data_IF_175193539086
#
_entry.id   IF_175193539086
#
_cell.length_a   1.000
_cell.length_b   1.000
_cell.length_c   1.000
_cell.angle_alpha   90.00
_cell.angle_beta   90.00
_cell.angle_gamma   90.00
#
_symmetry.space_group_name_H-M   'P 1'
#
loop_
_entity.id
_entity.type
_entity.pdbx_description
1 polymer ?
#
# COMPACT_ATOMS: atom_id res chain seq x y z
N UNK A 1 -23.77 -0.62 -11.46
CA UNK A 1 -22.69 0.12 -11.70
C UNK A 1 -21.98 0.28 -12.98
N UNK A 2 -20.88 1.38 -14.11
CA UNK A 2 -20.53 1.56 -15.16
C UNK A 2 -19.50 0.70 -14.64
N UNK A 3 -19.31 -0.69 -16.26
CA UNK A 3 -18.11 -0.96 -16.38
C UNK A 3 -16.71 0.00 -15.94
N UNK A 4 -16.50 1.05 -17.18
CA UNK A 4 -16.08 2.39 -16.62
C UNK A 4 -15.82 2.70 -15.87
N UNK A 5 -17.02 3.11 -15.13
CA UNK A 5 -17.01 3.28 -13.79
C UNK A 5 -15.99 2.37 -12.73
N UNK A 6 -16.42 1.21 -13.00
CA UNK A 6 -15.47 0.02 -12.10
C UNK A 6 -13.76 -0.10 -12.53
N UNK A 7 -13.28 0.69 -14.03
CA UNK A 7 -12.39 0.56 -13.79
C UNK A 7 -11.18 1.72 -13.58
N UNK A 8 -12.08 2.84 -13.65
CA UNK A 8 -11.43 4.36 -12.65
C UNK A 8 -11.75 4.07 -11.18
N UNK A 9 -12.60 3.39 -10.26
CA UNK A 9 -12.60 3.21 -9.35
C UNK A 9 -11.63 2.10 -8.86
N UNK A 10 -11.05 1.13 -9.59
CA UNK A 10 -9.82 0.50 -9.95
C UNK A 10 -8.77 1.28 -9.52
N UNK A 11 -8.38 1.93 -10.63
CA UNK A 11 -7.30 2.80 -10.82
C UNK A 11 -7.13 3.85 -9.42
N UNK A 12 -8.33 4.63 -8.83
CA UNK A 12 -8.30 5.65 -7.41
C UNK A 12 -8.01 4.41 -6.45
N UNK A 13 -8.82 3.13 -6.27
CA UNK A 13 -8.31 2.00 -4.94
C UNK A 13 -6.66 1.88 -4.51
N UNK A 14 -6.08 1.58 -6.16
CA UNK A 14 -4.40 1.09 -6.04
C UNK A 14 -3.75 2.57 -6.02
N UNK A 15 -4.36 3.89 -6.39
CA UNK A 15 -3.54 5.43 -5.86
C UNK A 15 -3.49 5.42 -4.74
N UNK A 16 -4.90 5.23 -3.84
CA UNK A 16 -4.51 5.65 -2.78
C UNK A 16 -3.75 5.00 -1.47
N UNK A 17 -3.53 3.13 -2.30
CA UNK A 17 -2.50 2.28 -1.51
C UNK A 17 -1.29 2.79 -1.51
N UNK A 18 -0.67 3.40 -2.47
CA UNK A 18 0.16 3.92 -3.12
C UNK A 18 0.77 5.27 -2.57
N UNK A 19 -0.13 6.45 -2.15
CA UNK A 19 -0.23 7.41 -1.27
C UNK A 19 -0.17 6.73 0.11
N UNK A 20 -0.96 5.80 0.51
CA UNK A 20 -1.17 5.28 1.91
C UNK A 20 0.71 4.79 2.61
N UNK A 21 1.10 3.92 1.72
CA UNK A 21 2.23 3.74 1.41
C UNK A 21 3.29 4.87 2.05
N UNK A 22 3.56 6.02 0.98
CA UNK A 22 3.99 7.49 1.24
C UNK A 22 3.69 7.64 2.62
N UNK A 23 2.51 7.83 3.15
CA UNK A 23 1.98 8.51 4.17
C UNK A 23 2.74 7.81 5.90
N UNK A 24 3.00 6.44 5.46
CA UNK A 24 3.72 5.56 6.32
C UNK A 24 5.45 5.79 5.62
N UNK A 25 5.58 6.01 4.66
CA UNK A 25 7.33 6.44 4.40
C UNK A 25 7.46 7.64 5.52
N UNK A 26 6.23 8.73 5.43
CA UNK A 26 6.68 10.09 6.24
C UNK A 26 6.72 9.66 7.86
N UNK A 27 5.77 9.12 8.22
CA UNK A 27 5.52 8.93 9.85
C UNK A 27 6.51 7.96 10.27
N UNK A 28 7.41 6.72 9.51
CA UNK A 28 8.12 6.50 9.53
C UNK A 28 9.81 7.29 10.16
N UNK A 29 9.99 8.08 8.76
CA UNK A 29 10.97 9.18 8.45
C UNK A 29 10.93 10.25 9.72
N UNK A 30 9.93 10.37 10.26
CA UNK A 30 9.94 11.20 11.08
C UNK A 30 10.01 11.12 12.88
N UNK A 31 9.32 9.73 12.74
CA UNK A 31 9.04 9.17 14.57
C UNK A 31 9.84 7.77 14.72
N UNK A 32 9.57 6.82 13.82
CA UNK A 32 10.33 5.88 14.14
C UNK A 32 11.59 5.36 13.00
N UNK A 33 12.23 5.96 12.70
CA UNK A 33 13.79 5.77 12.18
C UNK A 33 14.59 5.77 13.53
N UNK A 34 15.78 4.32 13.29
CA UNK A 34 16.42 3.85 14.23
C UNK A 34 17.86 5.40 14.47
N UNK A 35 18.12 5.18 15.74
CA UNK A 35 18.93 6.17 16.13
C UNK A 35 19.84 6.76 15.13
N UNK A 36 20.59 5.67 14.38
CA UNK A 36 22.15 5.30 14.07
C UNK A 36 21.82 5.54 12.60
N UNK A 37 20.12 5.99 12.14
CA UNK A 37 19.97 6.32 11.18
C UNK A 37 20.00 7.54 10.80
N UNK A 38 19.05 8.46 12.10
CA UNK A 38 19.09 9.74 12.32
C UNK A 38 20.42 11.09 11.64
N UNK A 39 19.50 11.22 10.93
CA UNK A 39 20.61 12.54 9.95
C UNK A 39 21.62 11.82 8.89
N UNK A 40 21.54 10.07 9.04
CA UNK A 40 22.16 9.71 7.71
C UNK A 40 21.83 9.42 6.52
N UNK A 41 22.65 9.62 5.28
CA UNK A 41 21.86 9.91 3.93
C UNK A 41 20.48 8.81 3.31
N UNK A 42 20.47 7.81 4.21
CA UNK A 42 19.32 6.38 3.99
C UNK A 42 18.01 7.59 4.78
N UNK A 43 18.09 8.23 5.83
CA UNK A 43 17.49 9.51 6.19
C UNK A 43 16.45 10.42 5.26
N UNK A 44 17.68 11.12 5.03
CA UNK A 44 17.21 11.69 4.19
C UNK A 44 16.66 12.17 2.64
N UNK A 45 17.11 10.65 1.98
CA UNK A 45 16.63 10.24 0.94
C UNK A 45 14.91 9.12 1.24
N UNK A 46 15.16 8.67 2.26
CA UNK A 46 13.86 7.88 2.41
C UNK A 46 12.37 8.22 1.90
N UNK A 47 11.64 9.60 2.32
CA UNK A 47 10.60 10.10 1.77
C UNK A 47 10.80 10.26 0.20
N UNK A 48 11.92 10.84 -0.17
CA UNK A 48 11.64 11.10 -1.70
C UNK A 48 11.55 9.81 -2.35
N UNK A 49 12.55 9.11 -2.07
CA UNK A 49 12.15 7.72 -2.86
C UNK A 49 11.27 6.67 -2.17
N UNK A 50 10.09 6.91 -1.49
CA UNK A 50 8.88 6.47 -1.01
C UNK A 50 8.02 7.55 -1.82
N UNK A 51 7.86 9.03 -2.16
CA UNK A 51 7.44 9.75 -3.47
C UNK A 51 7.56 9.03 -4.85
N UNK A 52 8.87 8.50 -4.75
CA UNK A 52 8.92 8.22 -6.09
C UNK A 52 8.63 6.66 -6.40
N UNK A 53 8.65 6.03 -5.45
CA UNK A 53 8.04 4.80 -5.24
C UNK A 53 6.66 4.53 -5.80
N UNK A 54 5.56 5.68 -5.02
CA UNK A 54 4.13 6.04 -5.33
C UNK A 54 3.99 6.22 -6.62
N UNK A 55 4.77 6.57 -7.20
CA UNK A 55 4.56 6.60 -8.71
C UNK A 55 4.78 5.42 -9.87
N UNK A 56 5.89 4.82 -9.38
CA UNK A 56 5.80 2.96 -9.76
C UNK A 56 4.77 2.23 -9.81
N UNK A 57 4.26 2.52 -8.09
CA UNK A 57 3.15 2.01 -8.28
C UNK A 57 1.94 1.92 -8.60
N UNK A 58 1.39 3.02 -8.38
CA UNK A 58 0.52 3.83 -9.46
C UNK A 58 0.69 2.94 -10.70
N UNK A 59 1.33 3.50 -11.32
CA UNK A 59 1.69 3.15 -12.51
C UNK A 59 1.97 1.71 -13.17
N UNK A 60 2.62 0.84 -12.44
CA UNK A 60 2.38 -0.62 -12.53
C UNK A 60 0.74 -1.28 -11.62
N UNK A 61 0.52 -0.27 -11.26
CA UNK A 61 -1.23 -1.04 -10.93
C UNK A 61 -2.34 -0.88 -11.76
N UNK A 62 -2.50 0.70 -12.27
CA UNK A 62 -2.90 1.28 -13.74
C UNK A 62 -2.61 0.14 -14.70
N UNK A 63 -1.56 -0.37 -15.22
CA UNK A 63 -1.15 -0.65 -15.98
C UNK A 63 -1.44 -2.15 -15.96
N UNK A 64 -1.30 -2.98 -14.95
CA UNK A 64 -2.27 -4.48 -14.81
C UNK A 64 -3.31 -4.55 -15.59
N UNK A 65 -4.20 -3.72 -15.32
CA UNK A 65 -5.33 -3.40 -16.24
C UNK A 65 -5.87 -3.68 -17.33
N UNK A 66 -4.45 -3.67 -18.31
CA UNK A 66 -4.56 -3.69 -19.66
C UNK A 66 -4.38 -5.32 -19.74
N UNK A 67 -3.37 -5.51 -19.79
CA UNK A 67 -2.70 -6.93 -20.03
C UNK A 67 -3.84 -8.06 -19.51
N UNK A 68 -4.84 -7.91 -18.51
CA UNK A 68 -5.39 -8.74 -17.51
C UNK A 68 -6.45 -10.14 -18.36
N UNK A 69 -7.02 -9.66 -19.71
CA UNK A 69 -7.36 -10.60 -20.71
C UNK A 69 -6.65 -11.66 -21.09
N UNK A 70 -5.19 -11.15 -21.66
CA UNK A 70 -4.27 -11.82 -22.80
C UNK A 70 -3.44 -12.83 -21.26
N UNK A 71 -2.63 -11.84 -20.31
CA UNK A 71 -1.83 -12.65 -19.38
C UNK A 71 -2.15 -12.23 -18.12
N UNK A 72 -3.53 -12.92 -17.27
CA UNK A 72 -3.67 -12.79 -16.36
C UNK A 72 -2.59 -13.14 -15.36
N UNK A 73 -1.59 -13.70 -15.54
CA UNK A 73 -0.18 -14.09 -14.96
C UNK A 73 0.17 -13.05 -14.39
N UNK A 74 0.19 -12.41 -15.60
CA UNK A 74 1.57 -10.69 -15.63
C UNK A 74 0.87 -9.73 -14.79
N UNK A 75 -0.38 -9.36 -14.95
CA UNK A 75 -1.35 -8.41 -13.95
C UNK A 75 -1.63 -8.92 -12.44
N UNK A 76 -1.49 -10.48 -12.26
CA UNK A 76 -1.08 -10.12 -10.76
C UNK A 76 -0.07 -10.13 -10.14
N UNK A 77 1.04 -10.47 -11.32
CA UNK A 77 2.41 -9.91 -10.36
C UNK A 77 2.92 -8.82 -10.44
N UNK A 78 2.12 -7.97 -11.72
CA UNK A 78 2.55 -6.27 -11.59
C UNK A 78 1.40 -5.79 -10.51
N UNK A 79 0.85 -5.92 -10.10
CA UNK A 79 0.04 -5.53 -8.73
C UNK A 79 0.37 -6.10 -7.62
N UNK A 80 0.88 -7.50 -7.52
CA UNK A 80 1.12 -7.67 -6.03
C UNK A 80 2.80 -6.99 -6.19
N UNK A 81 3.99 -7.10 -6.75
CA UNK A 81 4.74 -6.00 -6.67
C UNK A 81 4.43 -5.17 -6.12
N UNK A 82 3.56 -3.95 -6.54
CA UNK A 82 3.36 -3.21 -6.56
C UNK A 82 2.83 -2.82 -5.33
N UNK A 83 2.95 -3.90 -4.64
CA UNK A 83 2.41 -3.59 -3.36
C UNK A 83 3.63 -4.39 -1.95
N UNK A 84 3.68 -4.77 -3.05
CA UNK A 84 5.00 -5.97 -1.58
C UNK A 84 6.06 -4.96 -1.70
N UNK A 85 6.89 -4.43 -2.74
CA UNK A 85 7.72 -3.60 -2.97
C UNK A 85 7.81 -2.34 -1.83
N UNK A 86 6.93 -1.64 -2.45
CA UNK A 86 6.65 -0.29 -1.46
C UNK A 86 6.60 -0.78 0.24
N UNK A 87 6.04 -2.25 0.36
CA UNK A 87 5.41 -2.40 1.89
C UNK A 87 6.78 -3.08 2.51
N UNK A 88 7.67 -3.34 1.75
CA UNK A 88 9.24 -3.96 2.33
C UNK A 88 9.70 -2.75 2.49
N UNK A 89 9.84 -1.30 1.30
CA UNK A 89 10.93 -0.44 1.59
C UNK A 89 10.24 0.54 2.81
N UNK A 90 9.10 0.19 3.02
CA UNK A 90 8.70 1.40 4.08
C UNK A 90 9.09 0.56 5.32
N UNK A 91 9.11 -0.75 5.53
CA UNK A 91 9.48 -1.18 6.82
C UNK A 91 10.90 -1.32 6.86
N UNK A 92 11.78 -1.10 5.92
CA UNK A 92 13.25 -1.04 6.39
C UNK A 92 13.71 -0.94 7.85
N UNK A 93 12.72 0.57 8.64
CA UNK A 93 13.01 0.75 9.55
C UNK A 93 12.90 -0.02 10.88
N UNK A 94 11.56 -0.22 10.66
CA UNK A 94 11.03 -1.81 11.54
C UNK A 94 11.40 -3.04 11.49
N UNK A 95 12.01 -3.45 10.49
CA UNK A 95 12.88 -4.48 10.19
C UNK A 95 14.16 -4.66 11.33
N UNK A 96 14.27 -2.92 11.00
CA UNK A 96 15.90 -3.16 12.20
C UNK A 96 15.76 -3.14 13.17
N UNK A 97 14.61 -2.51 13.87
CA UNK A 97 14.13 -2.25 14.89
C UNK A 97 13.56 -3.59 15.74
N UNK A 98 13.53 -4.52 14.65
CA UNK A 98 12.99 -5.79 15.58
C UNK A 98 14.34 -7.00 15.87
N UNK A 99 14.91 -6.81 14.19
CA UNK A 99 15.99 -8.06 14.39
C UNK A 99 17.42 -7.46 14.44
N UNK A 100 17.95 -6.02 14.73
CA UNK A 100 19.36 -5.88 14.71
C UNK A 100 19.02 -4.39 15.93
N UNK A 101 17.90 -4.55 16.77
CA UNK A 101 18.10 -3.39 17.69
C UNK A 101 18.32 -4.27 19.07
N UNK A 102 19.27 -5.41 19.34
CA UNK A 102 19.44 -5.85 20.82
C UNK A 102 20.55 -5.52 21.59
N UNK A 103 20.51 -5.16 22.48
CA UNK A 103 21.80 -4.39 23.77
C UNK A 103 21.11 -3.22 24.10
N UNK A 104 21.88 -2.48 25.11
CA UNK A 104 21.54 -1.17 25.93
C UNK A 104 21.91 0.11 25.44
N UNK A 105 22.12 -0.52 23.76
CA UNK A 105 22.38 1.34 22.71
C UNK A 105 21.30 1.39 22.18
N UNK A 106 19.98 0.51 22.46
CA UNK A 106 18.65 0.09 21.50
C UNK A 106 17.59 1.15 22.36
N UNK A 107 16.59 1.76 21.92
CA UNK A 107 15.46 2.51 22.38
C UNK A 107 14.49 1.16 22.04
N UNK A 108 14.42 0.39 22.99
CA UNK A 108 13.43 -0.66 22.93
C UNK A 108 12.08 -0.10 23.96
N UNK A 109 11.78 0.05 23.08
CA UNK A 109 10.39 0.99 23.82
C UNK A 109 8.47 0.02 23.51
N UNK A 110 7.90 0.68 24.47
CA UNK A 110 7.14 -0.37 23.91
C UNK A 110 5.80 -0.18 22.79
N UNK A 111 6.59 0.95 21.63
CA UNK A 111 6.42 0.93 20.35
C UNK A 111 6.38 -0.27 19.79
N UNK A 112 7.58 -0.94 20.25
CA UNK A 112 8.11 -2.46 19.23
C UNK A 112 6.96 -3.13 19.11
N UNK A 113 6.40 -3.58 20.24
CA UNK A 113 4.86 -4.28 20.22
C UNK A 113 4.03 -4.18 19.41
N UNK A 114 3.70 -2.99 19.35
CA UNK A 114 2.85 -2.15 18.31
C UNK A 114 3.16 -2.81 16.86
N UNK A 115 4.75 -2.62 16.81
CA UNK A 115 5.14 -2.56 15.58
C UNK A 115 4.97 -4.01 15.40
N UNK A 116 5.36 -4.81 15.70
CA UNK A 116 5.23 -6.29 16.08
C UNK A 116 3.81 -6.59 15.55
N UNK A 117 2.71 -6.39 15.96
CA UNK A 117 1.49 -6.69 15.70
C UNK A 117 0.84 -5.94 14.19
N UNK A 118 1.66 -4.75 14.01
CA UNK A 118 1.38 -4.24 12.35
C UNK A 118 1.77 -5.08 11.74
N UNK A 119 2.58 -5.86 11.60
CA UNK A 119 3.44 -6.52 10.58
C UNK A 119 2.81 -8.10 10.85
N UNK A 120 2.60 -8.76 11.73
CA UNK A 120 1.59 -9.37 12.08
C UNK A 120 0.55 -9.23 11.08
N UNK A 121 -0.03 -8.38 11.48
CA UNK A 121 -2.13 -8.45 10.35
C UNK A 121 -1.38 -7.69 9.23
N UNK A 122 -0.43 -7.00 8.85
CA UNK A 122 0.25 -6.95 7.16
C UNK A 122 0.43 -8.11 6.91
N UNK A 123 1.55 -8.95 7.34
CA UNK A 123 1.07 -10.91 6.66
C UNK A 123 0.09 -11.15 6.54
N UNK A 124 -1.03 -11.44 7.45
CA UNK A 124 -2.33 -11.71 7.23
C UNK A 124 -3.04 -11.09 6.55
N UNK A 125 -2.91 -10.06 6.11
CA UNK A 125 -3.71 -9.34 5.00
C UNK A 125 -2.82 -9.91 3.67
N UNK A 126 -1.71 -9.52 3.44
CA UNK A 126 -1.23 -10.42 1.59
C UNK A 126 -1.10 -11.36 1.86
N UNK A 127 -1.45 -13.01 3.26
CA UNK A 127 -2.23 -13.79 3.31
C UNK A 127 -3.17 -14.05 2.78
N UNK A 128 -4.49 -13.12 3.21
CA UNK A 128 -6.03 -13.49 2.84
C UNK A 128 -6.11 -13.32 1.30
N UNK A 129 -4.95 -11.94 1.03
CA UNK A 129 -5.41 -11.46 -0.35
C UNK A 129 -4.53 -12.41 -1.39
N UNK A 130 -4.30 -13.22 -1.07
CA UNK A 130 -3.07 -14.12 -1.83
C UNK A 130 -3.05 -15.65 -2.20
N UNK A 131 -3.93 -15.93 -0.53
CA UNK A 131 -4.77 -17.25 -0.98
C UNK A 131 -6.10 -17.89 -1.19
N UNK A 132 -7.35 -16.62 -1.13
CA UNK A 132 -8.59 -16.52 -1.17
C UNK A 132 -9.03 -17.47 -0.12
N UNK A 133 -8.67 -16.96 1.29
CA UNK A 133 -9.22 -17.98 2.64
C UNK A 133 -10.06 -17.01 3.02
N UNK A 134 -11.43 -17.42 3.63
CA UNK A 134 -11.62 -18.87 3.60
C UNK A 134 -12.65 -19.98 2.44
N UNK A 135 -13.14 -18.93 1.60
CA UNK A 135 -13.84 -19.10 0.28
C UNK A 135 -13.52 -20.18 -0.45
N UNK A 136 -11.93 -20.34 -0.38
CA UNK A 136 -11.62 -21.32 -1.42
C UNK A 136 -12.10 -22.73 -0.70
N UNK A 137 -12.05 -22.99 0.35
CA UNK A 137 -12.50 -23.93 1.36
C UNK A 137 -13.54 -24.65 1.38
N UNK A 138 -14.80 -23.53 1.03
CA UNK A 138 -16.17 -23.40 1.46
C UNK A 138 -16.85 -22.70 0.52
N UNK A 139 -16.68 -23.13 -1.31
CA UNK A 139 -17.71 -22.42 -1.90
C UNK A 139 -18.89 -22.11 -2.21
N UNK A 140 -19.52 -20.89 -2.31
CA UNK A 140 -20.99 -20.89 -1.71
C UNK A 140 -21.14 -20.27 -0.18
N UNK A 141 -20.70 -20.29 0.60
CA UNK A 141 -20.58 -20.09 1.89
C UNK A 141 -20.26 -18.71 2.64
N UNK A 142 -19.41 -17.77 1.59
CA UNK A 142 -18.70 -16.85 2.54
C UNK A 142 -19.21 -16.09 1.39
N UNK A 143 -20.12 -15.93 0.63
CA UNK A 143 -20.40 -14.95 -0.78
C UNK A 143 -20.87 -13.59 -0.09
N UNK A 144 -21.50 -13.32 1.13
CA UNK A 144 -21.84 -12.18 1.50
C UNK A 144 -21.19 -11.44 2.51
N UNK A 145 -20.44 -12.48 3.34
CA UNK A 145 -19.85 -12.26 4.62
C UNK A 145 -19.13 -12.80 4.95
N UNK A 146 -17.71 -12.64 5.25
CA UNK A 146 -16.50 -13.13 5.39
C UNK A 146 -15.78 -13.83 4.62
N UNK A 147 -15.97 -13.37 3.88
CA UNK A 147 -15.03 -13.74 2.45
C UNK A 147 -13.48 -13.02 2.78
N UNK A 148 -12.37 -13.59 2.08
CA UNK A 148 -10.91 -13.51 2.23
C UNK A 148 -11.33 -11.67 2.16
N UNK A 149 -11.80 -10.87 0.81
CA UNK A 149 -11.49 -9.53 0.82
C UNK A 149 -11.76 -9.04 1.77
N UNK A 150 -13.10 -9.19 2.52
CA UNK A 150 -13.69 -8.35 3.68
C UNK A 150 -12.36 -8.40 5.39
N UNK A 151 -11.85 -9.57 5.00
CA UNK A 151 -10.82 -9.85 6.12
C UNK A 151 -9.97 -9.12 5.99
N UNK A 152 -9.55 -8.91 4.52
CA UNK A 152 -8.12 -8.50 4.26
C UNK A 152 -8.10 -6.99 4.49
N UNK A 153 -9.85 -6.54 4.35
CA UNK A 153 -9.73 -5.17 4.59
C UNK A 153 -10.12 -4.44 6.24
N UNK A 154 -10.23 -5.81 6.78
CA UNK A 154 -10.56 -5.94 8.05
C UNK A 154 -8.86 -5.69 8.89
N UNK A 155 -7.92 -6.61 8.42
CA UNK A 155 -6.71 -6.96 9.03
C UNK A 155 -6.04 -5.62 8.72
N UNK A 156 -6.04 -4.92 7.30
CA UNK A 156 -5.23 -3.77 7.23
C UNK A 156 -5.73 -2.66 7.85
N UNK A 157 -6.83 -2.61 8.09
CA UNK A 157 -7.26 -1.36 8.95
C UNK A 157 -6.48 -1.71 10.69
N UNK A 158 -7.00 -2.83 10.80
CA UNK A 158 -6.32 -3.23 12.24
C UNK A 158 -5.01 -3.01 12.52
N UNK A 159 -4.11 -3.62 11.10
CA UNK A 159 -2.55 -3.29 10.98
C UNK A 159 -2.55 -1.51 11.13
N UNK A 160 -3.23 -0.98 10.80
CA UNK A 160 -2.94 0.17 10.70
C UNK A 160 -3.16 1.01 11.53
N UNK A 161 -4.02 0.43 12.45
CA UNK A 161 -4.38 1.16 14.16
C UNK A 161 -3.05 0.92 14.83
N UNK A 162 -2.82 -0.42 15.19
CA UNK A 162 -1.53 -0.63 15.49
C UNK A 162 0.22 -0.17 15.28
N UNK A 163 0.09 0.19 13.94
CA UNK A 163 0.98 1.06 12.99
C UNK A 163 1.25 2.59 13.93
N UNK A 164 -0.20 3.08 14.24
CA UNK A 164 -0.15 4.45 14.36
C UNK A 164 -0.10 4.77 16.40
N UNK A 165 -0.78 3.43 16.68
CA UNK A 165 -0.58 3.52 18.65
C UNK A 165 0.84 3.74 18.64
N UNK A 166 1.84 2.68 17.42
CA UNK A 166 2.96 2.43 18.03
C UNK A 166 4.10 4.06 17.51
N UNK A 167 3.37 4.39 16.50
CA UNK A 167 4.10 5.81 16.01
C UNK A 167 3.88 6.86 17.82
N UNK A 168 2.72 7.06 17.54
CA UNK A 168 1.95 8.16 18.87
C UNK A 168 3.34 8.00 20.21
N UNK A 169 2.98 6.32 20.40
CA UNK A 169 4.03 5.93 21.77
C UNK A 169 5.48 6.64 21.29
N UNK A 170 6.38 6.31 20.03
CA UNK A 170 7.59 6.70 19.38
C UNK A 170 7.80 8.35 19.66
N UNK A 171 6.38 9.21 19.21
CA UNK A 171 6.40 10.53 18.78
C UNK A 171 6.38 10.79 20.92
N UNK A 172 5.72 10.61 21.67
CA UNK A 172 5.75 10.63 23.10
C UNK A 172 7.28 10.39 23.64
N UNK A 173 7.49 9.01 23.48
CA UNK A 173 8.54 8.52 24.04
C UNK A 173 9.90 9.44 23.55
N UNK A 174 10.20 9.63 22.34
CA UNK A 174 11.44 10.25 21.43
C UNK A 174 11.48 11.52 21.81
N UNK A 175 10.18 12.20 21.64
CA UNK A 175 9.69 13.87 21.68
C UNK A 175 11.06 14.74 22.15
N UNK A 176 11.76 14.50 22.87
CA UNK A 176 13.05 15.45 23.16
C UNK A 176 13.92 14.76 22.51
N UNK A 177 14.64 14.02 22.30
CA UNK A 177 15.42 13.29 21.47
C UNK A 177 15.42 13.83 20.10
N UNK A 178 14.37 13.32 19.57
CA UNK A 178 14.41 14.22 18.82
C UNK A 178 14.15 15.51 18.03
N UNK A 179 14.05 16.20 18.92
CA UNK A 179 13.57 17.60 18.56
C UNK A 179 15.21 17.94 18.95
N UNK A 180 16.04 17.31 19.79
CA UNK A 180 17.14 17.69 19.82
C UNK A 180 18.41 17.50 18.42
N UNK A 181 18.26 16.31 18.20
CA UNK A 181 19.11 15.37 17.43
C UNK A 181 18.51 15.27 15.76
N UNK A 182 17.02 15.26 15.42
CA UNK A 182 16.62 15.45 14.25
C UNK A 182 16.32 16.76 13.20
N UNK A 183 16.62 16.65 12.43
CA UNK A 183 16.33 17.95 11.33
C UNK A 183 14.46 18.36 11.53
N UNK A 184 14.51 19.18 11.79
CA UNK A 184 13.00 20.16 11.92
C UNK A 184 12.60 19.33 10.57
N UNK A 185 11.31 18.63 10.18
CA UNK A 185 10.89 18.57 8.66
C UNK A 185 10.28 19.80 8.18
N UNK A 186 11.45 20.28 7.49
CA UNK A 186 10.88 21.18 6.56
C UNK A 186 9.51 21.32 6.00
N UNK A 187 8.82 21.88 6.50
CA UNK A 187 7.37 22.77 6.24
C UNK A 187 7.02 22.67 4.39
N UNK A 188 8.19 23.08 3.42
CA UNK A 188 8.57 23.05 1.83
C UNK A 188 8.70 21.46 1.72
N UNK A 189 9.54 20.97 2.20
CA UNK A 189 10.02 19.50 2.02
C UNK A 189 8.73 19.05 2.02
N UNK A 190 7.88 18.78 3.34
CA UNK A 190 6.47 17.78 3.75
C UNK A 190 5.70 18.41 2.88
N UNK A 191 5.24 19.43 2.59
CA UNK A 191 3.85 19.19 1.71
C UNK A 191 3.75 19.62 0.53
N UNK A 192 5.04 19.78 0.07
CA UNK A 192 6.22 20.03 -1.40
C UNK A 192 5.78 18.60 -1.60
N UNK A 193 6.58 17.33 -0.99
CA UNK A 193 6.74 16.06 -1.85
C UNK A 193 5.14 15.42 -1.49
N UNK A 194 4.55 15.82 -0.54
CA UNK A 194 2.82 15.54 -0.64
C UNK A 194 2.58 15.86 -1.65
N UNK A 195 2.43 16.87 -2.07
CA UNK A 195 1.38 17.70 -3.35
C UNK A 195 2.11 17.11 -4.30
N UNK A 196 3.42 17.20 -4.49
CA UNK A 196 3.70 16.93 -5.93
C UNK A 196 3.69 15.07 -6.07
N UNK A 197 3.40 13.98 -5.09
CA UNK A 197 2.77 12.69 -5.27
C UNK A 197 1.44 12.75 -5.59
N UNK A 198 0.61 13.43 -4.72
CA UNK A 198 -1.15 13.47 -5.16
C UNK A 198 -1.08 14.01 -6.22
N UNK A 199 -0.64 15.06 -7.10
CA UNK A 199 -1.14 15.44 -8.45
C UNK A 199 0.05 14.34 -9.03
N UNK A 200 1.05 13.85 -9.24
CA UNK A 200 1.82 13.34 -10.19
C UNK A 200 0.95 11.68 -10.27
N UNK A 201 0.64 11.03 -9.01
CA UNK A 201 -0.32 10.24 -8.89
C UNK A 201 -1.93 10.31 -9.68
N UNK A 202 -2.57 11.37 -9.43
CA UNK A 202 -3.49 11.77 -10.43
C UNK A 202 -3.53 12.17 -11.13
N UNK A 203 -2.31 12.98 -12.24
CA UNK A 203 -1.78 12.93 -13.49
C UNK A 203 -2.08 11.77 -14.19
N UNK A 204 -1.39 10.47 -13.44
CA UNK A 204 -1.33 9.26 -13.83
C UNK A 204 -2.43 8.12 -13.89
N UNK A 205 -2.91 8.68 -13.50
CA UNK A 205 -4.76 7.75 -13.03
C UNK A 205 -5.28 8.19 -14.20
N UNK A 206 -5.64 9.83 -14.34
CA UNK A 206 -6.05 10.88 -15.41
C UNK A 206 -5.16 10.53 -16.79
N UNK A 207 -3.91 9.98 -17.01
CA UNK A 207 -3.71 9.66 -18.27
C UNK A 207 -4.13 8.04 -18.31
N UNK A 208 -4.25 7.35 -17.30
CA UNK A 208 -4.68 5.91 -17.88
C UNK A 208 -5.98 5.79 -17.99
N UNK A 209 -6.65 6.89 -17.27
CA UNK A 209 -8.63 6.72 -18.03
C UNK A 209 -8.65 7.60 -18.67
N UNK A 210 -7.91 8.56 -19.51
CA UNK A 210 -8.26 8.54 -20.69
C UNK A 210 -7.65 7.88 -21.90
N UNK A 211 -6.08 7.21 -21.77
CA UNK A 211 -6.21 5.72 -22.21
C UNK A 211 -6.78 4.43 -22.21
N UNK A 212 -7.70 4.64 -21.22
CA UNK A 212 -8.83 3.15 -21.23
C UNK A 212 -9.88 3.85 -21.86
N UNK A 213 -10.65 5.38 -21.70
CA UNK A 213 -11.75 5.62 -22.79
C UNK A 213 -11.20 5.96 -24.54
N UNK A 214 -9.88 6.14 -25.01
CA UNK A 214 -10.03 5.94 -26.05
C UNK A 214 -9.25 4.46 -26.55
N UNK A 215 -9.47 3.66 -25.69
CA UNK A 215 -9.06 2.42 -26.51
C UNK A 215 -10.18 1.49 -27.34
N UNK A 216 -9.66 1.19 -28.17
CA UNK A 216 -11.04 0.98 -29.91
C UNK A 216 -11.20 -0.46 -29.26
N UNK A 217 -10.78 -1.74 -28.46
CA UNK A 217 -10.94 -2.78 -28.17
C UNK A 217 -11.73 -2.73 -26.74
N UNK A 218 -12.41 -1.53 -25.94
CA UNK A 218 -13.01 -1.67 -25.05
C UNK A 218 -13.81 -2.44 -25.22
N UNK A 219 -14.57 -2.83 -26.08
CA UNK A 219 -15.73 -4.06 -26.03
C UNK A 219 -15.34 -5.41 -25.42
N UNK A 220 -14.23 -5.91 -25.19
CA UNK A 220 -13.57 -7.21 -24.56
C UNK A 220 -13.49 -7.10 -23.34
N UNK A 221 -13.12 -5.89 -23.12
CA UNK A 221 -12.86 -5.63 -21.58
C UNK A 221 -13.99 -5.45 -20.68
N UNK A 222 -14.62 -4.73 -21.65
CA UNK A 222 -15.98 -4.52 -21.10
C UNK A 222 -17.28 -5.74 -20.89
N UNK A 223 -17.33 -6.31 -21.81
CA UNK A 223 -18.43 -7.01 -21.83
C UNK A 223 -17.98 -8.44 -21.36
N UNK A 224 -17.15 -9.14 -21.07
CA UNK A 224 -16.94 -10.18 -20.33
C UNK A 224 -17.11 -10.55 -18.82
N UNK A 225 -17.93 -9.43 -17.95
CA UNK A 225 -18.15 -9.80 -17.03
C UNK A 225 -19.53 -9.95 -16.78
N UNK A 226 -20.80 -10.37 -18.00
CA UNK A 226 -21.67 -10.94 -18.06
C UNK A 226 -21.37 -12.91 -17.68
N UNK A 227 -21.72 -13.84 -16.82
CA UNK A 227 -21.42 -14.97 -16.40
C UNK A 227 -22.04 -15.69 -18.01
N UNK A 228 -20.96 -16.78 -18.11
CA UNK A 228 -21.55 -17.42 -19.71
C UNK A 228 -22.89 -17.89 -19.90
N UNK A 229 -23.48 -18.04 -18.01
CA UNK A 229 -25.60 -18.48 -17.87
C UNK A 229 -26.23 -17.50 -18.51
N UNK A 230 -25.75 -16.44 -19.47
CA UNK A 230 -27.15 -16.03 -20.15
C UNK A 230 -27.02 -16.24 -21.83
N UNK A 231 -25.56 -16.55 -22.28
CA UNK A 231 -24.98 -16.53 -23.07
C UNK A 231 -25.73 -17.86 -24.01
N UNK A 232 -25.68 -19.26 -23.04
CA UNK A 232 -26.56 -20.54 -23.38
C UNK A 232 -28.54 -20.50 -23.26
N UNK A 233 -29.20 -18.94 -23.12
CA UNK A 233 -30.76 -18.78 -23.42
C UNK A 233 -31.14 -18.57 -24.56
N UNK A 234 -30.33 -18.19 -25.55
CA UNK A 234 -30.42 -17.57 -27.06
C UNK A 234 -29.90 -18.69 -28.07
N UNK A 235 -29.84 -19.70 -27.96
CA UNK A 235 -29.58 -20.70 -28.66
C UNK A 235 -30.36 -21.99 -28.58
#
# INVERSE_FOLDING_TARGET
MSTHARHICYFFDYGALSLYSLGCAFTYGAYAMPDRWVNSTLHHYFVPMAAFNSFICTSLSCYSRFPELECPRLSKILRTTAFVYPFIYDNIPLFYRLLFCFGDDCTWNDAIVGYFYHLFFALLTGFLFASHLPERLAPGRFDYIGHSHQLFHICAVVGTHFQLEAILLDVCSRQAWLSAQAPAPAFSATFGTMSLALLGNLLIIGGFTVALLRWPGGSSILQSTVPEMVRAKEQ
#
